data_IF_532125706675
#
_entry.id   IF_532125706675
#
_cell.length_a   1.000
_cell.length_b   1.000
_cell.length_c   1.000
_cell.angle_alpha   90.00
_cell.angle_beta   90.00
_cell.angle_gamma   90.00
#
_symmetry.space_group_name_H-M   'P 1'
#
loop_
_entity.id
_entity.type
_entity.pdbx_description
1 polymer ?
#
# COMPACT_ATOMS: atom_id res chain seq x y z
N UNK A 1 -26.21 58.26 -31.05
CA UNK A 1 -26.72 57.00 -30.57
C UNK A 1 -26.32 56.05 -29.44
N UNK A 2 -26.29 56.34 -28.40
CA UNK A 2 -25.51 55.79 -27.27
C UNK A 2 -26.18 54.08 -27.48
N UNK A 3 -25.53 53.08 -27.28
CA UNK A 3 -25.58 51.66 -26.59
C UNK A 3 -25.20 51.77 -25.25
N UNK A 4 -26.01 50.90 -24.64
CA UNK A 4 -25.60 50.71 -23.30
C UNK A 4 -25.84 49.18 -22.81
N UNK A 5 -24.17 48.99 -23.11
CA UNK A 5 -24.35 47.37 -22.80
C UNK A 5 -23.91 47.07 -21.42
N UNK A 6 -25.07 46.68 -20.72
CA UNK A 6 -25.36 46.02 -19.84
C UNK A 6 -24.46 44.85 -19.04
N UNK A 7 -23.92 45.15 -17.67
CA UNK A 7 -22.76 43.66 -17.09
C UNK A 7 -24.08 43.05 -16.11
N UNK A 8 -24.19 41.87 -17.05
CA UNK A 8 -25.16 40.85 -15.81
C UNK A 8 -23.65 39.87 -15.41
N UNK A 9 -23.62 40.15 -14.24
CA UNK A 9 -22.69 39.21 -13.25
C UNK A 9 -22.94 38.14 -12.84
N UNK A 10 -22.65 36.58 -12.90
CA UNK A 10 -23.09 35.61 -12.81
C UNK A 10 -22.27 35.36 -12.16
N UNK A 11 -22.58 35.74 -10.30
CA UNK A 11 -22.26 35.03 -9.32
C UNK A 11 -22.95 33.33 -9.35
N UNK A 12 -21.19 32.45 -9.89
CA UNK A 12 -21.47 31.30 -9.69
C UNK A 12 -21.28 30.75 -7.97
N UNK A 13 -21.95 30.55 -7.35
CA UNK A 13 -22.13 30.23 -5.80
C UNK A 13 -21.48 28.65 -6.75
N UNK A 14 -20.66 28.02 -5.11
CA UNK A 14 -20.36 27.09 -5.41
C UNK A 14 -21.37 25.24 -5.33
N UNK A 15 -20.66 24.72 -5.84
CA UNK A 15 -20.31 23.39 -5.16
C UNK A 15 -19.85 22.32 -5.46
N UNK A 16 -18.89 22.72 -4.57
CA UNK A 16 -17.66 21.41 -4.14
C UNK A 16 -18.50 20.28 -3.77
N UNK A 17 -17.98 19.69 -4.52
CA UNK A 17 -18.63 18.12 -4.80
C UNK A 17 -17.17 17.44 -4.17
N UNK A 18 -17.19 16.78 -2.57
CA UNK A 18 -16.57 16.08 -2.11
C UNK A 18 -16.29 14.58 -3.26
N UNK A 19 -15.93 14.72 -4.28
CA UNK A 19 -15.73 13.63 -4.78
C UNK A 19 -14.33 12.64 -3.92
N UNK A 20 -14.60 11.84 -3.37
CA UNK A 20 -13.91 10.78 -2.30
C UNK A 20 -13.93 10.15 -3.81
N UNK A 21 -12.39 9.51 -4.15
CA UNK A 21 -12.16 8.59 -5.20
C UNK A 21 -12.58 6.83 -5.00
N UNK A 22 -13.50 7.10 -4.65
CA UNK A 22 -14.66 5.58 -4.48
C UNK A 22 -16.33 6.41 -4.03
N UNK A 23 -17.43 5.68 -4.69
CA UNK A 23 -18.29 6.02 -4.38
C UNK A 23 -18.49 5.08 -3.39
N UNK A 24 -19.71 5.16 -2.66
CA UNK A 24 -19.99 4.11 -1.69
C UNK A 24 -20.98 3.30 -2.02
N UNK A 25 -20.55 2.30 -2.79
CA UNK A 25 -20.99 1.34 -3.19
C UNK A 25 -21.72 0.51 -1.70
N UNK A 26 -23.24 0.64 -1.44
CA UNK A 26 -23.77 0.19 -0.31
C UNK A 26 -23.54 -1.11 -0.02
N UNK A 27 -22.88 -1.49 1.03
CA UNK A 27 -22.87 -2.46 1.65
C UNK A 27 -24.47 -2.58 2.17
N UNK A 28 -24.98 -3.86 1.90
CA UNK A 28 -26.38 -4.52 1.97
C UNK A 28 -25.54 -6.03 2.72
N UNK A 29 -24.94 -5.23 4.38
CA UNK A 29 -25.46 -5.38 5.40
C UNK A 29 -26.61 -7.37 5.74
N UNK A 30 -25.89 -8.26 5.23
CA UNK A 30 -26.81 -9.46 5.22
C UNK A 30 -26.25 -9.73 6.31
N UNK A 31 -27.04 -9.64 7.59
CA UNK A 31 -26.58 -10.35 8.85
C UNK A 31 -27.29 -11.72 8.55
N UNK A 32 -26.63 -12.57 9.47
CA UNK A 32 -27.12 -13.80 10.08
C UNK A 32 -25.97 -14.99 9.13
N UNK A 33 -25.09 -16.21 9.94
CA UNK A 33 -26.13 -16.94 11.37
C UNK A 33 -24.47 -17.13 11.98
N UNK A 34 -24.69 -17.43 13.38
CA UNK A 34 -23.58 -17.28 14.81
C UNK A 34 -22.80 -19.00 14.51
N UNK A 35 -21.33 -18.61 14.14
CA UNK A 35 -20.75 -19.83 14.53
C UNK A 35 -19.92 -20.04 15.30
N UNK A 36 -19.81 -20.90 16.46
CA UNK A 36 -18.81 -20.93 17.28
C UNK A 36 -17.53 -20.90 17.73
N UNK A 37 -17.36 -20.43 18.89
CA UNK A 37 -15.92 -19.64 19.33
C UNK A 37 -14.33 -20.07 19.05
N UNK A 38 -14.01 -19.88 18.27
CA UNK A 38 -12.56 -19.86 18.16
C UNK A 38 -11.87 -18.89 19.88
N UNK A 39 -10.66 -19.68 20.25
CA UNK A 39 -10.07 -18.37 21.79
C UNK A 39 -9.44 -17.75 21.51
N UNK A 40 -9.74 -16.34 21.96
CA UNK A 40 -9.09 -15.00 21.88
C UNK A 40 -7.71 -15.19 21.26
N UNK A 41 -7.06 -14.58 20.43
CA UNK A 41 -6.05 -14.52 19.78
C UNK A 41 -5.33 -13.28 21.01
N UNK A 42 -4.58 -13.78 21.77
CA UNK A 42 -3.95 -12.70 22.68
C UNK A 42 -2.95 -11.75 21.62
N UNK A 43 -3.16 -10.45 22.21
CA UNK A 43 -2.58 -9.68 21.44
C UNK A 43 -0.80 -9.79 21.64
N UNK A 44 -0.34 -9.93 20.50
CA UNK A 44 1.22 -10.64 20.70
C UNK A 44 1.59 -8.89 21.30
N UNK A 45 1.57 -8.14 22.03
CA UNK A 45 2.26 -7.20 22.49
C UNK A 45 3.57 -7.79 23.31
N UNK A 46 4.79 -7.93 22.84
CA UNK A 46 5.62 -8.41 23.39
C UNK A 46 5.89 -9.30 24.70
N UNK A 47 5.68 -10.91 25.16
CA UNK A 47 5.38 -10.99 26.84
C UNK A 47 6.39 -12.39 26.30
N UNK A 48 7.56 -12.58 27.31
CA UNK A 48 8.48 -13.70 26.95
C UNK A 48 7.35 -14.95 27.45
N UNK A 49 7.78 -15.55 25.91
CA UNK A 49 7.19 -16.90 25.72
C UNK A 49 7.63 -17.35 24.57
N UNK A 50 9.20 -17.77 24.40
CA UNK A 50 9.28 -18.69 23.17
C UNK A 50 8.19 -19.82 23.10
N UNK A 51 7.27 -19.32 22.50
CA UNK A 51 6.54 -21.04 21.90
C UNK A 51 6.77 -21.10 20.51
N UNK A 52 7.04 -21.86 20.19
CA UNK A 52 7.19 -21.98 18.40
C UNK A 52 5.60 -21.70 17.50
N UNK A 53 6.37 -20.55 17.02
CA UNK A 53 5.76 -20.05 16.15
C UNK A 53 5.33 -20.94 14.76
N UNK A 54 4.48 -22.03 14.85
CA UNK A 54 4.13 -23.44 13.80
C UNK A 54 3.67 -22.39 12.52
N UNK A 55 2.80 -20.73 12.66
CA UNK A 55 2.13 -20.44 11.72
C UNK A 55 2.91 -19.21 10.89
N UNK A 56 2.94 -19.14 9.69
CA UNK A 56 3.51 -17.89 9.22
C UNK A 56 3.16 -16.56 9.41
N UNK A 57 3.90 -16.10 10.59
CA UNK A 57 3.56 -14.54 11.27
C UNK A 57 3.57 -13.25 10.24
N UNK A 58 4.39 -12.90 8.98
CA UNK A 58 4.14 -12.19 8.14
C UNK A 58 4.52 -12.94 6.78
N UNK A 59 4.78 -12.46 5.79
CA UNK A 59 4.81 -12.13 4.10
C UNK A 59 6.24 -11.65 3.95
N UNK A 60 7.61 -11.93 3.84
CA UNK A 60 8.82 -11.22 3.58
C UNK A 60 9.06 -10.51 2.54
N UNK A 61 8.16 -10.58 1.70
CA UNK A 61 8.21 -10.03 0.26
C UNK A 61 7.71 -8.42 0.11
N UNK A 62 6.91 -7.89 0.92
CA UNK A 62 7.03 -6.64 0.84
C UNK A 62 6.34 -5.93 2.45
N UNK A 63 7.47 -5.03 2.77
CA UNK A 63 7.09 -5.03 4.55
C UNK A 63 6.21 -3.42 4.28
N UNK A 64 5.33 -3.71 5.57
CA UNK A 64 4.83 -3.00 5.86
C UNK A 64 3.22 -2.87 5.18
N UNK A 65 3.17 -3.40 3.91
CA UNK A 65 1.89 -3.61 2.84
C UNK A 65 0.67 -4.91 3.57
N UNK A 66 1.00 -5.64 4.57
CA UNK A 66 -0.10 -6.14 5.13
C UNK A 66 -0.82 -5.07 6.18
N UNK A 67 0.04 -4.52 6.50
CA UNK A 67 -0.12 -3.83 8.06
C UNK A 67 -1.29 -2.40 6.79
N UNK A 68 -0.55 -1.80 5.87
CA UNK A 68 -1.44 -0.69 5.70
C UNK A 68 -2.72 -0.83 4.68
N UNK A 69 -2.40 -2.10 3.84
CA UNK A 69 -3.58 -2.22 2.91
C UNK A 69 -4.59 -3.51 3.24
N UNK A 70 -4.38 -4.38 4.31
CA UNK A 70 -5.27 -5.10 4.34
C UNK A 70 -6.59 -5.01 5.56
N UNK A 71 -7.29 -4.07 5.10
CA UNK A 71 -8.66 -3.72 6.14
C UNK A 71 -8.47 -2.66 7.04
N UNK A 72 -7.56 -2.10 6.70
CA UNK A 72 -6.53 -1.04 7.10
C UNK A 72 -7.90 0.13 8.27
N UNK A 73 -8.26 0.16 7.24
CA UNK A 73 -9.59 1.16 7.25
C UNK A 73 -11.12 0.47 8.19
N UNK A 74 -11.27 -0.59 7.97
CA UNK A 74 -12.17 -1.33 8.71
C UNK A 74 -12.32 -1.02 10.20
N UNK A 75 -13.66 -0.55 10.57
CA UNK A 75 -14.32 -0.36 12.07
C UNK A 75 -14.36 -1.97 12.80
N UNK A 76 -14.12 -2.58 11.92
CA UNK A 76 -14.27 -4.10 12.63
C UNK A 76 -12.72 -4.63 12.64
N UNK A 77 -12.10 -4.70 14.02
CA UNK A 77 -10.91 -5.34 14.17
C UNK A 77 -10.69 -6.55 14.32
N UNK A 78 -12.11 -7.64 14.25
CA UNK A 78 -12.20 -8.54 14.50
C UNK A 78 -11.91 -9.12 13.10
N UNK A 79 -12.26 -8.78 12.10
CA UNK A 79 -12.54 -9.09 10.90
C UNK A 79 -10.80 -8.70 9.98
N UNK A 80 -10.55 -7.34 10.27
CA UNK A 80 -9.28 -6.91 9.91
C UNK A 80 -8.28 -8.14 10.57
N UNK A 81 -8.37 -8.39 11.78
CA UNK A 81 -7.61 -9.12 12.50
C UNK A 81 -6.98 -10.37 11.59
N UNK A 82 -8.51 -11.39 11.35
CA UNK A 82 -8.63 -12.47 10.80
C UNK A 82 -8.50 -12.79 8.85
N UNK A 83 -8.31 -11.34 8.42
CA UNK A 83 -8.02 -10.96 7.77
C UNK A 83 -6.14 -10.85 6.97
N UNK A 84 -6.07 -9.99 7.96
CA UNK A 84 -4.20 -10.49 8.17
C UNK A 84 -3.70 -11.36 8.39
N UNK A 85 -4.63 -12.82 8.87
CA UNK A 85 -3.68 -13.84 9.30
C UNK A 85 -4.19 -14.80 8.18
N UNK A 86 -5.20 -14.55 7.52
CA UNK A 86 -5.49 -15.22 6.40
C UNK A 86 -4.51 -14.86 4.96
N UNK A 87 -3.89 -13.82 4.57
CA UNK A 87 -2.98 -12.72 4.25
C UNK A 87 -2.05 -13.43 4.68
N UNK A 88 -1.10 -13.57 5.91
CA UNK A 88 -0.21 -14.63 5.86
C UNK A 88 -0.42 -16.19 6.25
N UNK A 89 -1.48 -16.42 6.30
CA UNK A 89 -1.66 -17.83 5.85
C UNK A 89 -1.39 -18.62 4.44
N UNK A 90 -1.62 -17.61 3.11
CA UNK A 90 -2.41 -18.24 1.86
C UNK A 90 -0.80 -18.33 1.18
N UNK A 91 -0.61 -19.82 1.60
CA UNK A 91 0.51 -20.41 0.63
C UNK A 91 0.44 -20.76 -0.46
N UNK A 92 -0.36 -21.01 -1.12
CA UNK A 92 -0.44 -20.79 -2.46
C UNK A 92 -0.60 -19.37 -3.57
N UNK A 93 0.18 -19.30 -4.52
CA UNK A 93 0.04 -18.07 -5.21
C UNK A 93 -0.79 -17.95 -6.24
N UNK A 94 -1.46 -18.73 -6.43
CA UNK A 94 -2.99 -18.51 -7.00
C UNK A 94 -4.45 -17.96 -6.08
N UNK A 95 -4.09 -18.32 -4.93
CA UNK A 95 -4.71 -17.69 -4.09
C UNK A 95 -4.43 -15.86 -3.96
N UNK A 96 -3.28 -15.20 -3.98
CA UNK A 96 -3.56 -14.48 -3.50
C UNK A 96 -4.05 -12.85 -4.18
N UNK A 97 -4.53 -13.57 -5.14
CA UNK A 97 -5.47 -12.38 -6.43
C UNK A 97 -6.95 -12.17 -5.08
N UNK A 98 -7.24 -12.25 -4.55
CA UNK A 98 -8.25 -12.59 -3.46
C UNK A 98 -7.90 -11.61 -2.43
N UNK A 99 -6.44 -10.86 -2.21
CA UNK A 99 -6.57 -9.77 -1.70
C UNK A 99 -6.47 -8.44 -2.44
N UNK A 100 -6.48 -8.09 -3.66
CA UNK A 100 -6.65 -7.10 -4.68
C UNK A 100 -7.52 -6.36 -3.91
N UNK A 101 -9.03 -6.91 -4.14
CA UNK A 101 -9.74 -5.48 -3.71
C UNK A 101 -9.80 -4.97 -2.55
N UNK A 102 -9.20 -5.67 -1.62
CA UNK A 102 -8.88 -4.89 0.21
C UNK A 102 -7.71 -4.01 -0.29
N UNK A 103 -6.98 -4.28 -1.10
CA UNK A 103 -5.70 -3.27 -0.98
C UNK A 103 -5.98 -2.09 -1.80
N UNK A 104 -6.85 -2.21 -3.59
CA UNK A 104 -7.40 -1.35 -3.84
C UNK A 104 -8.31 -0.22 -3.36
N UNK A 105 -8.60 -0.83 -2.29
CA UNK A 105 -9.57 -0.14 -1.74
C UNK A 105 -8.77 0.73 -0.09
N UNK A 106 -7.71 0.23 0.05
CA UNK A 106 -6.89 0.50 1.11
C UNK A 106 -6.30 2.01 -0.08
N UNK A 107 -5.63 1.75 -0.63
CA UNK A 107 -4.39 2.37 -2.16
C UNK A 107 -5.64 4.01 -2.36
N UNK A 108 -7.27 3.66 -2.56
CA UNK A 108 -7.66 4.59 -2.49
C UNK A 108 -7.67 5.69 -1.92
N UNK A 109 -7.83 5.27 -0.43
CA UNK A 109 -8.26 5.97 -0.06
C UNK A 109 -6.86 6.92 0.82
N UNK A 110 -5.47 6.17 0.88
CA UNK A 110 -4.17 6.19 0.86
C UNK A 110 -3.74 7.55 -0.17
N UNK A 111 -4.08 7.38 -1.51
CA UNK A 111 -4.19 7.99 -2.64
C UNK A 111 -4.78 9.34 -2.25
N UNK A 112 -5.95 9.49 -1.79
CA UNK A 112 -7.00 10.53 -1.51
C UNK A 112 -6.14 11.47 -0.09
N UNK A 113 -5.21 11.15 0.61
CA UNK A 113 -4.54 12.06 1.63
C UNK A 113 -3.43 12.60 0.56
N UNK A 114 -2.69 12.71 -0.43
CA UNK A 114 -2.34 12.94 -1.41
C UNK A 114 -2.38 14.36 -2.22
N UNK A 115 -2.89 15.45 -1.41
CA UNK A 115 -3.20 16.44 -1.40
C UNK A 115 -2.12 17.80 -1.86
N UNK A 116 -1.51 17.40 -2.48
CA UNK A 116 -0.02 18.10 -2.57
C UNK A 116 -1.02 19.91 -3.91
N UNK A 117 -0.58 20.58 -3.78
CA UNK A 117 -1.44 22.24 -4.47
C UNK A 117 -1.42 21.97 -5.98
N UNK A 118 -1.08 21.01 -6.37
CA UNK A 118 -1.38 20.44 -7.96
C UNK A 118 -2.37 19.42 -8.35
N UNK A 119 -2.91 18.98 -7.21
CA UNK A 119 -3.76 18.14 -7.30
C UNK A 119 -4.83 18.25 -6.37
N UNK A 120 -5.99 18.90 -6.67
CA UNK A 120 -7.05 19.33 -5.60
C UNK A 120 -7.73 18.51 -4.72
N UNK A 121 -7.95 17.43 -5.62
CA UNK A 121 -8.57 16.07 -4.79
C UNK A 121 -7.98 15.22 -4.21
N UNK A 122 -6.40 14.91 -4.83
CA UNK A 122 -5.63 13.59 -4.03
C UNK A 122 -6.07 12.31 -4.70
N UNK A 123 -7.05 12.27 -5.65
CA UNK A 123 -7.17 11.14 -6.28
C UNK A 123 -6.01 11.14 -7.82
N UNK A 124 -5.45 9.96 -8.18
CA UNK A 124 -5.09 9.21 -9.63
C UNK A 124 -3.71 9.83 -9.27
N UNK A 125 -3.05 9.56 -8.09
CA UNK A 125 -1.44 10.09 -8.19
C UNK A 125 -0.86 8.87 -8.43
N UNK A 126 -1.25 7.88 -7.58
CA UNK A 126 -0.55 6.41 -7.50
C UNK A 126 -0.24 5.85 -8.72
N UNK A 127 0.70 5.12 -8.10
CA UNK A 127 1.69 3.86 -9.15
C UNK A 127 0.62 3.08 -10.26
N UNK A 128 0.93 2.88 -11.56
CA UNK A 128 0.33 2.34 -12.14
C UNK A 128 -1.08 2.11 -12.11
N UNK A 129 -1.73 3.21 -11.87
CA UNK A 129 -3.10 4.06 -12.26
C UNK A 129 -3.77 3.50 -13.34
N UNK A 130 -4.83 3.04 -12.93
CA UNK A 130 -5.81 2.50 -14.34
C UNK A 130 -6.59 3.86 -14.73
N UNK A 131 -7.47 3.21 -16.03
CA UNK A 131 -8.43 4.48 -15.88
C UNK A 131 -9.81 3.80 -15.48
N UNK A 132 -10.04 5.00 -14.74
CA UNK A 132 -11.56 4.60 -13.80
C UNK A 132 -12.93 3.77 -15.29
N UNK A 133 -13.15 2.17 -14.35
CA UNK A 133 -13.83 1.90 -15.01
C UNK A 133 -15.18 2.67 -14.41
N UNK A 134 -16.49 3.13 -14.42
CA UNK A 134 -17.60 3.39 -13.45
C UNK A 134 -17.43 4.37 -13.36
N UNK A 135 -18.54 5.32 -12.88
CA UNK A 135 -18.62 6.21 -11.60
C UNK A 135 -18.07 6.04 -10.70
N UNK A 136 -17.35 5.26 -9.88
CA UNK A 136 -17.15 5.15 -8.86
C UNK A 136 -14.82 4.46 -9.02
N UNK A 137 -14.92 4.49 -10.05
CA UNK A 137 -13.51 4.68 -10.39
C UNK A 137 -13.00 3.25 -10.39
N UNK A 138 -14.22 2.13 -10.02
CA UNK A 138 -14.15 0.65 -9.82
C UNK A 138 -12.76 0.76 -10.93
N UNK A 139 -12.00 -0.60 -10.67
CA UNK A 139 -10.47 -1.31 -10.76
C UNK A 139 -9.77 -0.07 -11.07
N UNK A 140 -9.69 1.28 -11.06
CA UNK A 140 -8.52 2.43 -11.04
C UNK A 140 -7.28 2.08 -10.32
N UNK A 141 -7.34 0.78 -9.27
CA UNK A 141 -6.47 0.98 -8.13
C UNK A 141 -5.91 -0.23 -8.67
N UNK A 142 -6.50 -1.70 -9.51
CA UNK A 142 -6.44 -2.75 -9.23
C UNK A 142 -4.78 -3.11 -9.51
N UNK A 143 -4.01 -2.67 -10.44
CA UNK A 143 -2.66 -2.27 -11.65
C UNK A 143 -1.65 -2.47 -9.85
N UNK A 144 -1.45 -1.80 -9.09
CA UNK A 144 -0.89 -1.52 -8.01
C UNK A 144 -1.21 -2.77 -7.37
N UNK A 145 -2.26 -2.41 -6.73
CA UNK A 145 -3.17 -3.85 -5.82
C UNK A 145 -2.60 -5.05 -6.40
N UNK A 146 -2.37 -5.31 -7.61
CA UNK A 146 -2.31 -6.88 -8.24
C UNK A 146 -0.55 -7.05 -8.14
N UNK A 147 -0.15 -6.07 -8.26
CA UNK A 147 1.71 -5.74 -8.35
C UNK A 147 1.79 -6.28 -6.29
N UNK A 148 1.56 -5.36 -5.51
CA UNK A 148 1.33 -5.23 -4.20
C UNK A 148 1.02 -7.10 -3.61
N UNK A 149 -0.24 -7.40 -4.00
CA UNK A 149 -0.59 -8.70 -3.54
C UNK A 149 0.15 -9.68 -3.93
N UNK A 150 1.24 -9.48 -4.99
CA UNK A 150 2.24 -10.44 -5.30
C UNK A 150 3.44 -10.28 -4.62
N UNK A 151 3.06 -10.38 -3.26
CA UNK A 151 4.16 -10.81 -2.49
C UNK A 151 5.75 -11.62 -2.28
N UNK A 152 5.95 -11.54 -3.42
CA UNK A 152 7.60 -12.15 -3.74
C UNK A 152 8.26 -10.86 -3.82
N UNK A 153 9.63 -11.15 -3.60
CA UNK A 153 10.56 -10.41 -4.43
C UNK A 153 11.36 -10.81 -4.96
N UNK A 154 11.21 -10.10 -6.28
CA UNK A 154 11.82 -10.01 -7.64
C UNK A 154 13.31 -9.77 -7.29
N UNK A 155 13.56 -10.57 -7.99
CA UNK A 155 15.43 -9.99 -8.50
C UNK A 155 15.94 -10.72 -9.98
N UNK A 156 16.59 -9.41 -10.44
CA UNK A 156 17.31 -9.66 -11.44
C UNK A 156 18.61 -9.98 -11.31
N UNK A 157 18.70 -11.15 -11.76
CA UNK A 157 20.36 -11.34 -11.26
C UNK A 157 21.32 -11.21 -12.30
N UNK A 158 21.08 -10.65 -13.56
CA UNK A 158 21.50 -10.41 -14.76
C UNK A 158 22.03 -8.97 -14.56
N UNK A 159 21.42 -8.16 -13.38
CA UNK A 159 21.88 -6.65 -13.39
C UNK A 159 22.81 -6.53 -12.45
N UNK A 160 23.78 -6.23 -12.64
CA UNK A 160 25.00 -5.30 -11.84
C UNK A 160 24.91 -4.24 -10.71
N UNK A 161 23.69 -3.83 -10.98
CA UNK A 161 23.19 -2.15 -10.41
C UNK A 161 21.86 -2.33 -9.49
N UNK A 162 22.25 -2.15 -8.66
CA UNK A 162 21.02 -2.43 -7.51
C UNK A 162 20.83 -1.31 -7.17
N UNK A 163 19.86 -0.51 -7.23
CA UNK A 163 19.46 1.14 -7.36
C UNK A 163 18.12 0.87 -6.23
N UNK A 164 17.32 0.05 -5.54
CA UNK A 164 15.79 0.52 -5.49
C UNK A 164 15.27 -0.91 -4.97
N UNK A 165 14.63 -0.90 -4.15
CA UNK A 165 13.89 -2.30 -3.32
C UNK A 165 12.68 -2.75 -4.78
N UNK A 166 12.11 -1.71 -4.97
CA UNK A 166 10.70 -2.13 -6.18
C UNK A 166 11.67 -1.96 -7.89
N UNK A 167 12.57 -1.81 -7.83
CA UNK A 167 13.44 -1.81 -9.45
C UNK A 167 12.80 -2.60 -10.45
N UNK A 168 12.67 -3.96 -10.06
CA UNK A 168 12.32 -5.04 -11.24
C UNK A 168 10.97 -4.60 -10.90
N UNK A 169 10.38 -4.33 -10.40
CA UNK A 169 9.00 -3.87 -10.70
C UNK A 169 8.23 -2.35 -10.78
N UNK A 170 9.10 -1.71 -10.83
CA UNK A 170 9.32 -0.31 -10.97
C UNK A 170 9.37 -0.48 -12.83
N UNK A 171 10.08 -0.49 -13.39
CA UNK A 171 10.85 -1.19 -14.56
C UNK A 171 10.01 -1.78 -15.64
N UNK A 172 9.48 -2.81 -15.04
CA UNK A 172 7.84 -3.36 -15.69
C UNK A 172 7.00 -2.68 -15.83
N UNK A 173 6.59 -1.69 -14.91
CA UNK A 173 5.62 -0.44 -14.90
C UNK A 173 5.70 0.62 -15.98
N UNK A 174 7.13 0.59 -16.17
CA UNK A 174 7.62 1.80 -17.11
C UNK A 174 7.87 3.23 -16.49
N UNK A 175 7.62 3.23 -14.55
CA UNK A 175 8.20 4.33 -13.84
C UNK A 175 9.78 4.35 -13.94
N UNK A 176 10.55 3.28 -14.29
CA UNK A 176 11.58 3.69 -14.22
C UNK A 176 12.53 2.70 -15.70
N UNK A 177 13.77 3.15 -16.51
CA UNK A 177 13.94 2.14 -17.42
C UNK A 177 14.94 1.65 -17.26
N UNK A 178 15.63 1.40 -16.45
CA UNK A 178 16.62 0.56 -15.57
C UNK A 178 16.18 0.41 -14.21
N UNK A 179 15.39 -0.78 -13.61
CA UNK A 179 15.07 -0.80 -12.30
C UNK A 179 16.33 -1.43 -11.77
N UNK A 180 17.04 -1.72 -12.10
CA UNK A 180 18.69 -3.12 -11.86
C UNK A 180 18.06 -4.12 -11.24
N UNK A 181 18.63 -4.39 -10.34
CA UNK A 181 18.69 -6.38 -9.71
C UNK A 181 17.18 -6.22 -9.02
N UNK A 182 16.39 -4.93 -8.43
CA UNK A 182 15.33 -4.84 -7.43
C UNK A 182 15.75 -5.81 -5.94
N UNK A 183 14.74 -6.15 -5.71
CA UNK A 183 15.07 -7.45 -4.11
C UNK A 183 14.99 -6.29 -3.24
N UNK A 184 15.53 -7.29 -2.35
CA UNK A 184 15.88 -6.50 -0.77
C UNK A 184 17.19 -6.61 -0.38
N UNK A 185 17.87 -5.18 -0.02
CA UNK A 185 19.25 -5.65 0.66
C UNK A 185 19.00 -4.82 1.99
N UNK A 186 20.09 -4.59 3.09
CA UNK A 186 19.84 -4.45 4.29
C UNK A 186 20.10 -2.55 4.11
N UNK A 187 20.47 -2.65 3.26
CA UNK A 187 20.92 -0.97 2.97
C UNK A 187 19.84 -0.08 2.52
N UNK A 188 18.51 -0.90 2.04
CA UNK A 188 17.33 -0.27 1.66
C UNK A 188 16.35 0.51 3.09
N UNK A 189 15.81 1.20 3.04
CA UNK A 189 14.92 1.66 3.65
C UNK A 189 14.14 1.40 3.15
N UNK A 190 13.37 0.02 3.50
CA UNK A 190 12.23 -0.72 2.83
C UNK A 190 10.69 -0.02 3.69
N UNK A 191 10.88 0.97 4.24
CA UNK A 191 9.81 1.30 5.17
C UNK A 191 9.35 2.41 4.06
N UNK A 192 10.56 3.00 4.36
CA UNK A 192 10.41 4.83 3.41
C UNK A 192 10.24 4.54 2.10
N UNK A 193 10.31 3.49 1.54
CA UNK A 193 10.34 2.95 -0.16
C UNK A 193 8.65 2.39 0.06
N UNK A 194 8.46 1.60 0.95
CA UNK A 194 6.93 1.36 1.19
C UNK A 194 6.07 2.69 1.15
N UNK A 195 6.58 3.30 2.04
CA UNK A 195 5.04 4.61 1.85
C UNK A 195 5.35 5.47 1.10
N UNK A 196 6.18 5.39 0.43
CA UNK A 196 6.58 6.92 -0.90
C UNK A 196 5.65 6.36 -1.76
N UNK A 197 5.26 4.97 -2.29
CA UNK A 197 4.62 4.40 -2.82
C UNK A 197 3.18 3.88 -2.50
N UNK A 198 3.18 3.88 -1.22
CA UNK A 198 1.49 4.02 -0.82
C UNK A 198 1.16 5.53 -0.48
N UNK A 199 1.63 6.13 0.40
CA UNK A 199 1.30 7.74 0.03
C UNK A 199 1.46 8.30 -0.77
N UNK A 200 2.73 8.26 -1.72
CA UNK A 200 2.94 9.76 -2.52
C UNK A 200 3.16 8.98 -3.94
N UNK A 201 2.59 7.78 -4.57
CA UNK A 201 2.86 6.96 -5.50
C UNK A 201 3.93 7.10 -6.39
N UNK A 202 5.03 7.52 -5.39
CA UNK A 202 6.87 7.61 -5.62
C UNK A 202 7.41 6.30 -4.97
N UNK A 203 8.33 6.05 -5.94
CA UNK A 203 9.37 4.85 -5.40
C UNK A 203 10.68 5.68 -3.97
N UNK A 204 10.50 6.87 -4.00
CA UNK A 204 10.67 7.65 -2.59
C UNK A 204 10.14 8.83 -2.42
N UNK A 205 10.74 9.22 -0.52
CA UNK A 205 10.48 10.56 -0.43
C UNK A 205 9.31 10.17 0.80
N UNK A 206 8.63 10.02 1.39
CA UNK A 206 7.75 9.61 2.17
C UNK A 206 8.82 8.57 3.14
N UNK A 207 9.19 9.16 4.37
CA UNK A 207 10.21 8.82 5.45
C UNK A 207 8.98 8.06 6.85
N UNK A 208 9.62 7.13 7.01
CA UNK A 208 8.64 6.72 8.53
C UNK A 208 9.59 7.50 9.87
N UNK A 209 10.35 8.38 9.27
CA UNK A 209 11.35 9.08 10.77
C UNK A 209 12.12 8.57 11.27
N UNK A 210 12.86 7.29 10.63
CA UNK A 210 14.39 6.45 11.23
C UNK A 210 14.77 6.77 10.17
N UNK A 211 15.47 7.91 10.03
CA UNK A 211 16.64 8.00 8.88
C UNK A 211 17.85 7.41 8.73
N UNK A 212 18.40 6.38 10.01
CA UNK A 212 19.32 5.80 10.06
C UNK A 212 19.30 4.51 10.59
N UNK A 213 20.16 3.37 10.55
CA UNK A 213 20.39 2.23 11.53
C UNK A 213 21.02 2.90 12.80
N UNK A 214 21.15 2.67 14.02
CA UNK A 214 21.81 2.59 14.88
C UNK A 214 23.47 2.45 14.84
N UNK A 215 23.90 1.25 13.90
CA UNK A 215 25.00 1.06 13.55
C UNK A 215 24.98 0.51 11.98
N UNK A 216 25.93 0.82 11.21
CA UNK A 216 26.05 0.95 9.62
C UNK A 216 26.21 -0.83 9.45
N UNK A 217 25.51 -0.74 8.05
CA UNK A 217 25.89 -2.45 7.31
C UNK A 217 26.93 -2.61 6.98
N UNK A 218 27.51 -3.71 7.07
CA UNK A 218 28.61 -4.73 6.59
C UNK A 218 28.98 -4.74 5.09
N UNK A 219 29.61 -4.36 4.31
CA UNK A 219 29.75 -4.29 2.74
C UNK A 219 30.10 -5.97 2.43
N UNK A 220 30.04 -6.75 2.83
CA UNK A 220 30.04 -7.92 2.96
C UNK A 220 29.54 -9.22 4.15
N UNK A 221 29.00 -10.27 3.90
CA UNK A 221 28.28 -11.39 4.95
C UNK A 221 29.06 -11.09 6.16
N UNK A 222 28.34 -11.14 7.46
CA UNK A 222 27.26 -11.27 7.44
C UNK A 222 26.23 -10.11 7.39
N UNK A 223 26.84 -9.29 6.85
CA UNK A 223 26.29 -7.25 6.19
C UNK A 223 25.83 -6.52 7.99
N UNK A 224 25.66 -7.65 8.79
CA UNK A 224 25.25 -7.21 10.19
C UNK A 224 26.46 -6.40 11.04
N UNK A 225 26.50 -5.24 11.45
CA UNK A 225 27.77 -4.35 12.47
C UNK A 225 27.88 -6.21 13.84
N UNK A 226 28.66 -5.64 14.64
CA UNK A 226 28.75 -6.53 15.35
C UNK A 226 27.60 -5.90 16.65
N UNK A 227 27.09 -7.33 17.42
CA UNK A 227 26.47 -6.36 18.59
C UNK A 227 27.37 -6.34 19.50
N UNK A 228 26.44 -4.69 19.51
CA UNK A 228 26.85 -3.77 20.64
C UNK A 228 26.05 -4.36 22.44
N UNK A 229 26.71 -3.89 23.62
CA UNK A 229 27.03 -4.34 24.63
C UNK A 229 26.23 -3.44 25.53
#
# INVERSE_FOLDING_TARGET
>A
MQAKTSFIGITLLSAASLIGCGSDGGVTSSGGSGGAGGAGGTAGMGGAGGGAVTEQIDRIGRPAINTALTQTFSSDSTAKSARKDEYNAADDLASWPVFIPDFASALAILDSLDTDSTVPAGCGTQLAIGEPTGPGGETRYDGLAGVLADDQLYVDSSSNLCVAYLGVEAEALGIVEEGGCGGRTPQYDVIDDSYSVLAAGTLAGVGDGVDANAEGFLAGFPFLAEPNE
#
